data_IF_432984092365
#
_entry.id   IF_432984092365
#
_cell.length_a   1.000
_cell.length_b   1.000
_cell.length_c   1.000
_cell.angle_alpha   90.00
_cell.angle_beta   90.00
_cell.angle_gamma   90.00
#
_symmetry.space_group_name_H-M   'P 1'
#
loop_
_entity.id
_entity.type
_entity.pdbx_description
1 polymer ?
#
# COMPACT_ATOMS: atom_id res chain seq x y z
N UNK A 1 -7.13 -29.65 18.17
CA UNK A 1 -6.18 -28.00 18.32
C UNK A 1 -6.83 -27.06 17.10
N UNK A 2 -7.62 -26.42 17.18
CA UNK A 2 -7.80 -25.32 16.31
C UNK A 2 -6.77 -24.10 16.02
N UNK A 3 -6.03 -23.88 14.93
CA UNK A 3 -5.11 -22.74 15.21
C UNK A 3 -6.08 -21.76 15.11
N UNK A 4 -5.28 -21.01 16.25
CA UNK A 4 -5.74 -19.26 16.28
C UNK A 4 -4.96 -18.71 15.16
N UNK A 5 -5.58 -17.92 14.45
CA UNK A 5 -4.68 -16.46 13.28
C UNK A 5 -4.21 -16.35 14.41
N UNK A 6 -3.06 -16.30 13.60
CA UNK A 6 -2.03 -15.66 14.52
C UNK A 6 -1.48 -14.23 14.21
N UNK A 7 -2.76 -13.40 13.56
CA UNK A 7 -2.70 -12.09 12.83
C UNK A 7 -3.60 -11.14 13.52
N UNK A 8 -4.88 -11.12 14.29
CA UNK A 8 -5.68 -10.42 14.78
C UNK A 8 -5.51 -10.95 16.46
N UNK A 9 -5.13 -9.75 17.59
CA UNK A 9 -5.50 -10.01 19.05
C UNK A 9 -6.53 -9.04 19.07
N UNK A 10 -7.43 -9.43 19.80
CA UNK A 10 -8.91 -8.29 20.42
C UNK A 10 -8.83 -8.68 21.82
N UNK A 11 -8.80 -7.79 22.19
CA UNK A 11 -7.78 -7.30 23.84
C UNK A 11 -9.62 -6.65 24.27
N UNK A 12 -10.22 -7.32 24.78
CA UNK A 12 -11.73 -6.68 25.68
C UNK A 12 -11.07 -5.76 27.11
N UNK A 13 -11.56 -4.92 26.76
CA UNK A 13 -11.97 -3.70 28.31
C UNK A 13 -11.92 -4.51 29.42
N UNK A 14 -11.33 -4.74 30.03
CA UNK A 14 -11.78 -5.19 31.68
C UNK A 14 -12.17 -3.78 32.18
N UNK A 15 -14.01 -3.99 32.21
CA UNK A 15 -14.68 -3.22 33.30
C UNK A 15 -14.71 -3.31 34.70
N UNK A 16 -13.92 -2.59 35.55
CA UNK A 16 -14.44 -2.57 37.02
C UNK A 16 -15.60 -1.74 37.16
N UNK A 17 -16.55 -2.73 37.13
CA UNK A 17 -18.12 -2.42 37.72
C UNK A 17 -18.96 -0.81 37.52
N UNK A 18 -17.99 0.18 36.91
CA UNK A 18 -18.42 1.56 36.50
C UNK A 18 -19.40 1.46 34.93
N UNK A 19 -19.97 2.19 35.10
CA UNK A 19 -21.31 2.00 33.96
C UNK A 19 -20.28 2.78 32.41
N UNK A 20 -20.84 1.65 31.36
CA UNK A 20 -21.19 2.29 30.05
C UNK A 20 -20.42 3.27 29.53
N UNK A 21 -18.94 2.74 28.84
CA UNK A 21 -18.33 2.64 27.52
C UNK A 21 -17.86 1.50 26.92
N UNK A 22 -18.13 0.94 25.89
CA UNK A 22 -17.77 -0.35 25.36
C UNK A 22 -16.90 -0.50 24.75
N UNK A 23 -15.58 0.35 25.06
CA UNK A 23 -14.45 0.78 23.54
C UNK A 23 -13.79 -1.02 23.45
N UNK A 24 -13.19 -1.29 22.13
CA UNK A 24 -12.79 -2.43 21.92
C UNK A 24 -11.00 -1.76 21.24
N UNK A 25 -10.10 -2.29 21.95
CA UNK A 25 -8.92 -2.48 21.05
C UNK A 25 -8.71 -3.16 20.40
N UNK A 26 -8.27 -2.61 18.85
CA UNK A 26 -8.52 -4.14 17.77
C UNK A 26 -6.63 -3.72 17.43
N UNK A 27 -6.01 -4.65 17.59
CA UNK A 27 -4.65 -5.02 17.24
C UNK A 27 -4.15 -5.64 16.52
N UNK A 28 -4.14 -4.97 15.03
CA UNK A 28 -3.71 -5.42 13.59
C UNK A 28 -2.52 -5.76 14.04
N UNK A 29 -1.11 -6.79 13.46
CA UNK A 29 -0.28 -6.67 13.02
C UNK A 29 -0.33 -7.38 11.84
N UNK A 30 -0.31 -6.49 10.69
CA UNK A 30 0.25 -6.73 9.52
C UNK A 30 1.76 -6.75 9.29
N UNK A 31 2.45 -8.22 9.86
CA UNK A 31 3.08 -8.63 10.04
C UNK A 31 3.58 -9.33 8.37
N UNK A 32 4.53 -8.52 7.80
CA UNK A 32 4.93 -9.40 6.27
C UNK A 32 6.21 -10.46 6.56
N UNK A 33 5.35 -11.13 7.12
CA UNK A 33 5.73 -13.10 7.66
C UNK A 33 5.34 -13.78 6.52
N UNK A 34 5.35 -13.30 5.08
CA UNK A 34 4.90 -14.12 4.43
C UNK A 34 5.66 -14.98 3.70
N UNK A 35 6.96 -15.06 4.30
CA UNK A 35 8.15 -15.50 3.67
C UNK A 35 7.98 -16.74 3.27
N UNK A 36 7.02 -17.90 4.11
CA UNK A 36 7.23 -19.54 4.01
C UNK A 36 6.20 -20.13 3.40
N UNK A 37 5.33 -19.76 3.00
CA UNK A 37 3.85 -19.88 2.34
C UNK A 37 3.88 -19.93 0.65
N UNK A 38 4.30 -19.03 0.04
CA UNK A 38 4.36 -18.43 -1.06
C UNK A 38 5.14 -19.88 -2.23
N UNK A 39 5.40 -20.75 -1.77
CA UNK A 39 6.33 -22.04 -2.32
C UNK A 39 5.01 -23.10 -2.80
N UNK A 40 3.70 -22.74 -2.47
CA UNK A 40 2.77 -23.91 -2.47
C UNK A 40 1.99 -23.11 -3.39
N UNK A 41 1.47 -21.69 -3.74
CA UNK A 41 0.46 -21.63 -4.22
C UNK A 41 0.75 -21.65 -6.00
N UNK A 42 1.89 -21.52 -6.75
CA UNK A 42 2.25 -21.40 -8.41
C UNK A 42 2.35 -22.82 -8.68
N UNK A 43 1.21 -23.94 -8.22
CA UNK A 43 1.48 -25.21 -8.70
C UNK A 43 -0.08 -25.41 -10.07
N UNK A 44 -0.26 -24.18 -10.04
CA UNK A 44 -1.57 -24.32 -11.27
C UNK A 44 -0.79 -23.83 -12.60
N UNK A 45 -0.39 -24.46 -13.44
CA UNK A 45 -0.19 -24.17 -14.49
C UNK A 45 -1.34 -23.86 -15.34
N UNK A 46 -1.65 -22.55 -15.63
CA UNK A 46 -2.91 -22.09 -15.84
C UNK A 46 -2.12 -21.62 -17.20
N UNK A 47 -2.88 -21.65 -18.65
CA UNK A 47 -2.60 -21.50 -19.85
C UNK A 47 -2.61 -19.96 -19.95
N UNK A 48 -2.76 -19.37 -19.00
CA UNK A 48 -2.94 -17.81 -19.23
C UNK A 48 -1.66 -17.30 -19.99
N UNK A 49 -2.39 -16.04 -20.73
CA UNK A 49 -1.20 -15.52 -21.41
C UNK A 49 0.14 -15.16 -20.38
N UNK A 50 1.22 -15.10 -20.87
CA UNK A 50 2.24 -14.27 -20.33
C UNK A 50 2.22 -13.01 -20.57
N UNK A 51 2.62 -11.71 -19.70
CA UNK A 51 1.78 -10.60 -19.94
C UNK A 51 3.57 -10.03 -19.52
N UNK A 52 3.77 -8.98 -20.78
CA UNK A 52 4.55 -8.10 -20.68
C UNK A 52 4.88 -6.71 -19.69
N UNK A 53 5.83 -6.96 -18.76
CA UNK A 53 5.33 -5.80 -17.47
C UNK A 53 7.10 -4.71 -17.97
N UNK A 54 6.63 -3.65 -17.97
CA UNK A 54 7.64 -2.52 -17.84
C UNK A 54 7.63 -2.06 -15.69
N UNK A 55 8.83 -1.56 -15.72
CA UNK A 55 8.68 -1.29 -14.32
C UNK A 55 9.61 0.53 -14.59
N UNK A 56 8.89 1.38 -13.66
CA UNK A 56 9.41 2.22 -13.89
C UNK A 56 10.12 3.08 -12.44
N UNK A 57 10.76 3.56 -12.53
CA UNK A 57 11.39 4.10 -11.03
C UNK A 57 12.31 2.82 -10.58
N UNK A 58 12.96 1.37 -10.77
CA UNK A 58 13.42 0.72 -10.13
C UNK A 58 14.55 0.65 -9.46
N UNK A 59 15.56 1.34 -9.16
CA UNK A 59 16.09 1.53 -8.26
C UNK A 59 15.79 2.00 -6.69
N UNK A 60 14.48 2.04 -6.19
CA UNK A 60 14.02 2.52 -4.78
C UNK A 60 13.68 1.04 -4.11
N UNK A 61 13.46 1.07 -2.69
CA UNK A 61 12.73 -0.40 -2.02
C UNK A 61 11.70 -0.75 -2.73
N UNK A 62 11.33 0.01 -3.11
CA UNK A 62 9.63 -0.46 -3.83
C UNK A 62 10.01 -0.95 -5.37
N UNK A 63 11.11 -0.74 -6.16
CA UNK A 63 11.03 -1.43 -7.74
C UNK A 63 12.27 -2.43 -7.58
N UNK A 64 12.69 -2.56 -5.94
CA UNK A 64 13.87 -3.87 -5.94
C UNK A 64 12.39 -4.90 -5.71
N UNK A 65 11.64 -4.97 -4.86
CA UNK A 65 10.70 -5.44 -4.80
C UNK A 65 9.63 -6.23 -5.56
N UNK A 66 9.55 -5.18 -6.03
CA UNK A 66 8.83 -5.42 -7.40
C UNK A 66 9.42 -6.41 -8.50
N UNK A 67 10.68 -6.35 -8.60
CA UNK A 67 11.77 -7.38 -9.54
C UNK A 67 11.71 -8.71 -8.52
N UNK A 68 11.79 -8.66 -7.32
CA UNK A 68 11.85 -10.31 -6.39
C UNK A 68 10.56 -10.46 -6.78
N UNK A 69 9.59 -10.08 -6.88
CA UNK A 69 8.04 -10.98 -7.11
C UNK A 69 7.56 -10.96 -7.92
N UNK A 70 7.84 -10.28 -9.06
CA UNK A 70 7.38 -10.56 -10.63
C UNK A 70 8.76 -11.58 -11.14
N UNK A 71 9.76 -11.24 -10.94
CA UNK A 71 10.56 -12.92 -11.69
C UNK A 71 10.51 -13.52 -11.20
N UNK A 72 9.49 -14.45 -10.52
CA UNK A 72 9.16 -15.46 -9.80
C UNK A 72 7.50 -15.92 -10.39
N UNK A 73 6.71 -15.19 -10.92
CA UNK A 73 5.90 -15.10 -11.21
C UNK A 73 5.53 -15.94 -12.61
N UNK A 74 4.63 -17.05 -12.74
CA UNK A 74 4.75 -17.87 -13.62
C UNK A 74 4.13 -17.00 -14.68
N UNK A 75 3.43 -15.97 -14.76
CA UNK A 75 2.82 -15.14 -16.30
C UNK A 75 3.23 -13.85 -16.03
N UNK A 76 4.77 -13.53 -15.94
CA UNK A 76 4.94 -12.55 -15.77
C UNK A 76 6.38 -12.48 -16.68
N UNK A 77 6.59 -11.78 -17.68
CA UNK A 77 7.94 -10.98 -18.26
C UNK A 77 8.40 -9.90 -18.02
N UNK A 78 9.55 -9.48 -17.44
CA UNK A 78 9.65 -8.30 -17.25
C UNK A 78 10.93 -8.17 -18.21
N UNK A 79 10.21 -7.04 -19.30
CA UNK A 79 11.01 -6.71 -20.25
C UNK A 79 11.73 -5.51 -20.27
N UNK A 80 11.51 -4.34 -19.61
CA UNK A 80 12.05 -3.22 -19.47
C UNK A 80 11.57 -2.86 -17.41
N UNK A 81 13.15 -1.68 -17.35
CA UNK A 81 13.35 -1.68 -15.90
C UNK A 81 14.06 -0.16 -16.06
N UNK A 82 13.61 0.67 -15.63
CA UNK A 82 14.19 2.38 -16.28
C UNK A 82 14.53 3.09 -14.50
N UNK A 83 15.59 3.54 -14.84
CA UNK A 83 16.17 4.54 -13.85
C UNK A 83 16.99 6.13 -14.54
N UNK A 84 16.77 6.79 -14.10
CA UNK A 84 17.80 8.36 -14.56
C UNK A 84 19.42 7.88 -14.32
N UNK A 85 19.20 7.75 -12.57
CA UNK A 85 20.78 7.62 -12.41
C UNK A 85 21.33 6.22 -12.85
N UNK A 86 20.35 5.73 -12.88
CA UNK A 86 21.54 3.83 -13.44
C UNK A 86 21.58 3.41 -14.71
N UNK A 87 21.46 4.45 -15.58
CA UNK A 87 21.49 4.15 -16.83
C UNK A 87 22.83 3.43 -17.33
N UNK A 88 21.97 2.06 -18.08
CA UNK A 88 23.34 1.22 -18.41
C UNK A 88 23.82 -0.14 -17.52
N UNK A 89 23.44 0.18 -15.97
CA UNK A 89 23.63 -0.43 -15.42
C UNK A 89 22.67 -1.86 -15.30
N UNK A 90 23.94 -3.14 -15.34
CA UNK A 90 22.69 -4.17 -14.78
C UNK A 90 22.21 -4.45 -13.67
N UNK A 91 20.98 -5.14 -13.56
CA UNK A 91 19.86 -5.06 -12.70
C UNK A 91 21.03 -5.67 -11.69
N UNK A 92 21.44 -6.92 -11.74
CA UNK A 92 22.13 -7.98 -10.95
C UNK A 92 23.79 -7.13 -10.42
N UNK A 93 24.13 -5.78 -10.69
CA UNK A 93 24.66 -4.91 -10.14
C UNK A 93 24.66 -4.10 -9.05
N UNK A 94 23.23 -3.57 -9.34
CA UNK A 94 22.80 -3.05 -7.87
C UNK A 94 22.40 -3.40 -7.03
N UNK A 95 21.37 -4.90 -7.40
CA UNK A 95 20.82 -6.24 -7.20
C UNK A 95 21.28 -7.38 -6.94
N UNK A 96 22.82 -7.41 -5.93
CA UNK A 96 23.00 -8.64 -6.44
C UNK A 96 22.96 -10.36 -6.64
N UNK A 97 21.43 -10.32 -5.27
CA UNK A 97 20.45 -11.57 -5.26
C UNK A 97 19.56 -11.20 -6.16
N UNK A 98 19.63 -10.94 -7.19
CA UNK A 98 18.92 -10.95 -8.67
C UNK A 98 19.68 -11.71 -9.96
N UNK A 99 21.12 -11.68 -9.49
CA UNK A 99 22.05 -11.97 -10.66
C UNK A 99 21.54 -13.51 -11.10
N UNK A 100 21.43 -13.94 -12.13
CA UNK A 100 21.32 -15.06 -13.08
C UNK A 100 19.47 -15.52 -13.02
N UNK A 101 18.59 -14.05 -12.27
CA UNK A 101 17.47 -14.31 -12.68
C UNK A 101 16.47 -13.16 -13.37
N UNK A 102 17.40 -11.92 -13.11
CA UNK A 102 17.25 -11.02 -14.21
C UNK A 102 17.88 -10.63 -14.71
N UNK A 103 18.26 -10.40 -16.39
CA UNK A 103 19.48 -10.60 -17.14
C UNK A 103 19.08 -9.10 -17.60
N UNK A 104 18.70 -7.86 -17.18
CA UNK A 104 17.95 -6.54 -17.29
C UNK A 104 19.14 -5.54 -17.27
N UNK A 105 18.99 -4.54 -17.85
CA UNK A 105 19.81 -3.28 -17.10
C UNK A 105 18.89 -1.86 -17.46
N UNK A 106 19.64 -1.38 -16.43
CA UNK A 106 18.43 -0.25 -16.20
C UNK A 106 18.60 1.01 -18.01
N UNK A 107 17.39 1.24 -18.44
CA UNK A 107 17.35 2.30 -18.92
C UNK A 107 16.55 4.00 -18.78
N UNK A 108 16.79 4.73 -19.89
CA UNK A 108 16.03 6.00 -19.15
C UNK A 108 14.46 5.61 -19.87
N UNK A 109 13.36 6.06 -19.64
CA UNK A 109 12.05 6.46 -19.34
C UNK A 109 12.18 6.40 -20.83
N UNK A 110 11.40 5.42 -21.73
CA UNK A 110 10.99 5.64 -22.55
C UNK A 110 9.34 5.07 -23.22
N UNK A 111 8.47 6.34 -23.47
CA UNK A 111 7.27 5.93 -23.67
C UNK A 111 7.20 4.96 -24.93
N UNK A 112 7.92 4.92 -25.80
CA UNK A 112 7.41 3.89 -26.99
C UNK A 112 7.74 2.59 -26.36
N UNK A 113 9.04 2.22 -26.27
CA UNK A 113 9.29 1.30 -25.16
C UNK A 113 8.22 1.13 -24.17
N UNK A 114 7.76 1.86 -23.40
CA UNK A 114 7.00 1.29 -22.10
C UNK A 114 5.79 0.89 -22.92
N UNK A 115 5.04 1.59 -23.50
CA UNK A 115 4.02 1.78 -24.11
C UNK A 115 3.60 0.14 -25.27
N UNK A 116 4.61 -0.95 -25.56
CA UNK A 116 4.66 -1.93 -25.88
C UNK A 116 4.41 -3.11 -25.06
N UNK A 117 4.70 -2.50 -23.67
CA UNK A 117 4.18 -3.53 -22.34
C UNK A 117 2.70 -4.20 -23.04
N UNK A 118 2.41 -5.21 -22.00
CA UNK A 118 1.14 -4.98 -21.49
C UNK A 118 0.37 -4.32 -20.11
N UNK A 119 1.52 -4.28 -19.44
CA UNK A 119 1.24 -3.76 -17.78
C UNK A 119 2.55 -2.79 -17.30
N UNK A 120 2.65 -1.67 -17.07
CA UNK A 120 3.25 -0.68 -16.48
C UNK A 120 3.34 -0.86 -14.94
N UNK A 121 4.43 -0.99 -14.09
CA UNK A 121 4.46 -0.47 -12.98
C UNK A 121 5.01 0.88 -12.79
N UNK A 122 4.52 1.67 -11.55
CA UNK A 122 4.97 3.01 -11.10
C UNK A 122 5.54 3.25 -9.86
N UNK A 123 6.70 2.76 -9.86
CA UNK A 123 7.70 2.68 -8.31
C UNK A 123 8.22 4.33 -7.92
N UNK A 124 7.85 5.41 -8.39
CA UNK A 124 8.20 6.82 -8.77
C UNK A 124 7.97 7.42 -7.39
N UNK A 125 8.78 8.69 -6.70
CA UNK A 125 8.01 9.70 -6.70
C UNK A 125 7.27 10.19 -6.83
N UNK A 126 6.00 10.96 -5.79
CA UNK A 126 5.26 11.65 -6.30
C UNK A 126 4.98 12.51 -7.31
N UNK A 127 3.93 12.85 -8.52
CA UNK A 127 4.18 13.76 -9.00
C UNK A 127 4.77 13.49 -11.06
N UNK A 128 5.37 12.11 -11.03
CA UNK A 128 6.25 11.72 -12.14
C UNK A 128 5.47 11.25 -12.73
N UNK A 129 4.22 10.22 -12.26
CA UNK A 129 3.71 9.11 -12.56
C UNK A 129 2.59 10.23 -14.09
N UNK A 130 2.05 11.20 -13.38
CA UNK A 130 1.71 12.06 -14.35
C UNK A 130 1.67 12.46 -15.51
N UNK A 131 2.71 13.11 -15.65
CA UNK A 131 3.74 13.07 -16.74
C UNK A 131 3.81 12.14 -17.44
N UNK A 132 3.46 10.78 -17.33
CA UNK A 132 4.11 9.61 -18.21
C UNK A 132 2.88 8.87 -18.56
N UNK A 133 1.99 8.75 -17.46
CA UNK A 133 1.09 7.36 -17.56
C UNK A 133 -0.33 8.04 -18.39
N UNK A 134 -0.48 9.41 -18.84
CA UNK A 134 -1.55 9.39 -19.70
C UNK A 134 -1.09 9.14 -21.22
N UNK A 135 0.01 9.21 -21.74
CA UNK A 135 1.22 8.62 -23.09
C UNK A 135 0.93 6.85 -23.15
N UNK A 136 1.01 6.37 -21.65
CA UNK A 136 1.40 5.12 -21.63
C UNK A 136 -0.32 4.03 -21.82
N UNK A 137 -0.89 5.04 -21.34
CA UNK A 137 -2.56 4.56 -21.78
C UNK A 137 -3.08 4.25 -22.70
N UNK A 138 -2.65 5.94 -23.70
CA UNK A 138 -3.23 5.73 -25.00
C UNK A 138 -2.09 5.03 -25.76
N UNK A 139 -1.19 4.26 -25.62
CA UNK A 139 -0.51 3.50 -26.38
C UNK A 139 -1.01 1.93 -26.10
N UNK A 140 -2.53 1.42 -25.15
CA UNK A 140 -2.92 0.77 -24.86
C UNK A 140 -2.19 -0.22 -23.67
N UNK A 141 -0.91 0.35 -22.97
CA UNK A 141 -0.82 -0.18 -21.96
C UNK A 141 -1.71 -0.15 -20.60
N UNK A 142 -1.88 -1.14 -20.01
CA UNK A 142 -2.53 -1.01 -18.37
C UNK A 142 -1.53 -0.21 -16.99
N UNK A 143 -2.31 0.45 -16.56
CA UNK A 143 -0.68 1.00 -15.54
C UNK A 143 -1.31 0.65 -13.87
N UNK A 144 -0.28 0.47 -13.11
CA UNK A 144 -0.41 0.31 -11.48
C UNK A 144 0.79 1.25 -11.27
N UNK A 145 0.09 2.41 -10.53
CA UNK A 145 0.74 3.42 -9.81
C UNK A 145 0.89 3.02 -8.32
N UNK A 146 1.97 3.03 -8.31
CA UNK A 146 2.66 2.89 -6.09
C UNK A 146 2.79 4.05 -5.87
N UNK A 147 2.64 5.06 -6.70
CA UNK A 147 3.28 6.86 -6.09
C UNK A 147 1.02 7.23 -5.54
N UNK A 148 1.82 8.41 -5.31
CA UNK A 148 0.17 9.07 -4.79
C UNK A 148 -0.69 10.01 -5.16
N UNK A 149 -0.04 9.39 -6.79
CA UNK A 149 -0.60 10.42 -8.12
C UNK A 149 -2.15 10.21 -8.22
N UNK A 150 -2.39 9.36 -8.09
CA UNK A 150 -4.18 8.77 -8.64
C UNK A 150 -4.98 8.18 -7.21
N UNK A 151 -4.73 8.85 -6.51
CA UNK A 151 -5.24 8.07 -5.06
C UNK A 151 -6.04 8.95 -4.24
N UNK A 152 -6.02 10.28 -4.10
CA UNK A 152 -7.00 11.23 -3.87
C UNK A 152 -7.60 11.74 -5.10
N UNK A 153 -9.39 11.77 -4.74
CA UNK A 153 -10.24 11.99 -5.85
C UNK A 153 -10.08 13.61 -5.82
N UNK A 154 -10.03 14.24 -4.29
CA UNK A 154 -10.44 15.72 -4.63
C UNK A 154 -8.91 16.08 -5.09
N UNK A 155 -8.80 17.03 -6.15
CA UNK A 155 -7.39 17.33 -7.02
C UNK A 155 -7.38 18.64 -5.92
N UNK A 156 -7.86 19.59 -5.64
CA UNK A 156 -7.58 20.81 -4.56
C UNK A 156 -7.09 20.35 -3.45
N UNK A 157 -7.64 19.09 -2.75
CA UNK A 157 -6.62 18.41 -1.39
C UNK A 157 -5.86 17.46 -1.46
N UNK A 158 -5.41 16.93 -3.07
CA UNK A 158 -4.21 16.36 -3.64
C UNK A 158 -3.09 17.62 -3.48
N UNK A 159 -3.42 18.77 -4.23
CA UNK A 159 -2.46 19.47 -4.68
C UNK A 159 -2.21 20.26 -3.10
N UNK A 160 -3.08 21.05 -2.06
CA UNK A 160 -2.94 21.21 -1.08
C UNK A 160 -1.75 20.51 -0.12
N UNK A 161 -1.43 19.07 -0.21
CA UNK A 161 -0.81 17.67 0.48
C UNK A 161 0.27 18.00 -0.19
N UNK A 162 0.38 17.21 -1.47
CA UNK A 162 1.79 17.19 -2.10
C UNK A 162 2.35 18.36 -3.11
N UNK A 163 2.18 19.86 -2.53
CA UNK A 163 2.35 21.11 -2.74
C UNK A 163 2.37 21.41 -4.24
N UNK A 164 1.89 21.31 -5.25
CA UNK A 164 2.59 21.13 -6.63
C UNK A 164 1.15 21.20 -7.63
N UNK A 165 0.71 21.97 -8.72
CA UNK A 165 0.13 21.03 -9.68
C UNK A 165 -0.57 19.45 -9.64
N UNK A 166 -1.85 18.80 -10.20
CA UNK A 166 -1.75 17.97 -10.63
C UNK A 166 -1.98 17.52 -12.03
N UNK A 167 -0.80 17.16 -12.52
CA UNK A 167 -0.37 17.05 -13.76
C UNK A 167 -1.72 16.68 -14.71
N UNK A 168 -2.36 15.54 -14.46
CA UNK A 168 -3.49 14.52 -14.98
C UNK A 168 -4.10 14.44 -14.51
N UNK A 169 -5.36 15.44 -14.22
CA UNK A 169 -6.22 15.69 -13.33
C UNK A 169 -7.75 14.59 -13.53
N UNK A 170 -7.65 14.58 -14.75
CA UNK A 170 -8.54 13.67 -15.36
C UNK A 170 -8.96 12.07 -15.64
N UNK A 171 -7.51 11.81 -15.42
CA UNK A 171 -7.35 10.51 -15.27
C UNK A 171 -7.37 10.00 -13.63
N UNK A 172 -7.79 10.86 -12.46
CA UNK A 172 -7.95 10.52 -10.99
C UNK A 172 -9.36 9.85 -10.92
N UNK A 173 -10.41 10.75 -12.19
CA UNK A 173 -11.65 9.67 -11.73
C UNK A 173 -11.54 8.68 -12.61
N UNK A 174 -10.55 8.10 -13.32
CA UNK A 174 -10.85 6.59 -13.98
C UNK A 174 -9.75 5.78 -13.20
N UNK A 175 -9.42 5.96 -12.71
CA UNK A 175 -8.23 5.31 -11.38
C UNK A 175 -9.24 4.22 -10.78
N UNK A 176 -8.51 3.30 -10.20
CA UNK A 176 -9.37 2.02 -9.67
C UNK A 176 -8.43 2.05 -8.10
N UNK A 177 -9.07 2.38 -6.95
CA UNK A 177 -7.92 2.00 -5.60
C UNK A 177 -8.08 0.86 -5.52
N UNK A 178 -6.53 0.55 -5.40
CA UNK A 178 -5.99 -0.90 -5.41
C UNK A 178 -5.45 -1.50 -4.39
N UNK A 179 -6.85 -1.18 -3.55
CA UNK A 179 -6.81 -2.85 -2.51
C UNK A 179 -7.77 -3.79 -2.81
N UNK A 180 -6.84 -4.75 -3.34
CA UNK A 180 -7.90 -6.15 -3.82
C UNK A 180 -9.39 -6.51 -2.75
N UNK A 181 -8.49 -6.23 -1.90
CA UNK A 181 -9.63 -7.13 -0.64
C UNK A 181 -10.62 -6.10 -0.52
N UNK A 182 -11.00 -4.42 -0.38
CA UNK A 182 -12.29 -4.03 -1.01
C UNK A 182 -12.42 -3.95 -2.67
N UNK A 183 -11.70 -3.84 -3.50
CA UNK A 183 -11.91 -3.76 -5.29
C UNK A 183 -11.87 -4.60 -5.84
N UNK A 184 -11.60 -5.57 -5.44
CA UNK A 184 -11.13 -6.93 -6.64
C UNK A 184 -11.75 -6.84 -7.78
N UNK A 185 -13.27 -6.66 -8.13
CA UNK A 185 -13.93 -6.94 -9.32
C UNK A 185 -13.50 -5.33 -9.71
N UNK A 186 -13.13 -4.15 -9.08
CA UNK A 186 -12.91 -2.90 -10.22
C UNK A 186 -11.66 -3.21 -10.98
N UNK A 187 -10.59 -3.90 -10.04
CA UNK A 187 -9.29 -3.86 -10.60
C UNK A 187 -9.34 -4.77 -11.53
N UNK A 188 -9.92 -5.77 -12.15
CA UNK A 188 -9.82 -6.77 -12.87
C UNK A 188 -10.20 -5.95 -14.24
N UNK A 189 -10.98 -5.14 -14.36
CA UNK A 189 -11.05 -4.14 -15.29
C UNK A 189 -10.68 -3.36 -15.93
N UNK A 190 -9.95 -2.43 -14.39
CA UNK A 190 -9.06 -1.27 -14.58
C UNK A 190 -8.00 -1.30 -15.97
N UNK A 191 -7.89 0.03 -16.07
CA UNK A 191 -6.52 0.48 -17.03
C UNK A 191 -5.44 1.08 -16.25
N UNK A 192 -5.92 1.99 -15.17
CA UNK A 192 -5.29 2.56 -14.31
C UNK A 192 -5.75 1.87 -12.88
N UNK A 193 -4.35 1.76 -12.06
CA UNK A 193 -5.10 0.77 -10.72
C UNK A 193 -3.53 1.99 -9.54
N UNK A 194 -4.37 2.39 -8.79
CA UNK A 194 -3.34 3.42 -8.15
C UNK A 194 -3.55 2.76 -6.66
N UNK A 195 -2.53 2.53 -6.36
CA UNK A 195 -1.87 1.58 -4.81
C UNK A 195 -2.19 2.50 -4.11
N UNK A 196 -2.68 1.55 -3.05
CA UNK A 196 -2.61 2.33 -1.28
C UNK A 196 -1.31 2.75 -0.95
N UNK A 197 -1.33 3.88 0.11
CA UNK A 197 -0.46 4.17 0.55
C UNK A 197 0.03 3.25 1.49
N UNK A 198 0.92 2.76 2.63
CA UNK A 198 0.98 1.96 3.58
C UNK A 198 -0.01 1.61 4.74
N UNK A 199 -0.01 2.81 5.29
CA UNK A 199 -0.96 3.39 6.07
C UNK A 199 -2.27 3.14 5.63
N UNK A 200 -2.72 3.76 4.59
CA UNK A 200 -3.89 3.84 4.22
C UNK A 200 -4.02 1.91 4.73
N UNK A 201 -3.41 1.30 3.89
CA UNK A 201 -3.58 -0.34 3.47
C UNK A 201 -3.81 -0.52 4.70
N UNK A 202 -2.83 -0.64 5.67
CA UNK A 202 -2.60 -0.60 7.25
C UNK A 202 -4.26 -0.64 8.16
N UNK A 203 -4.79 0.56 7.91
CA UNK A 203 -5.39 1.17 8.28
C UNK A 203 -6.77 1.14 7.95
N UNK A 204 -7.56 0.72 7.04
CA UNK A 204 -8.74 0.37 6.00
C UNK A 204 -8.56 -1.34 6.06
N UNK A 205 -7.44 -2.05 6.14
CA UNK A 205 -7.77 -3.31 5.87
C UNK A 205 -8.04 -3.59 7.84
N UNK A 206 -7.71 -2.79 8.88
CA UNK A 206 -7.76 -3.04 10.14
C UNK A 206 -9.41 -2.90 10.09
N UNK A 207 -9.81 -1.66 9.87
CA UNK A 207 -11.07 -1.37 9.88
C UNK A 207 -12.22 -1.97 8.69
N UNK A 208 -11.98 -2.54 8.02
CA UNK A 208 -12.86 -3.07 7.04
C UNK A 208 -13.73 -4.12 7.24
N UNK A 209 -13.88 -5.14 8.01
CA UNK A 209 -14.88 -5.90 8.31
C UNK A 209 -16.13 -5.00 9.19
N UNK A 210 -15.66 -4.00 9.94
CA UNK A 210 -16.36 -3.41 11.01
C UNK A 210 -17.22 -2.57 10.03
N UNK A 211 -16.64 -1.63 9.54
CA UNK A 211 -17.28 -0.69 8.37
C UNK A 211 -18.54 -1.24 7.48
N UNK A 212 -17.90 -2.47 7.03
CA UNK A 212 -18.76 -3.37 6.03
C UNK A 212 -20.17 -3.63 6.70
N UNK A 213 -19.73 -3.89 8.06
CA UNK A 213 -21.41 -4.46 8.69
C UNK A 213 -21.87 -3.03 9.76
N UNK A 214 -21.09 -1.54 9.68
CA UNK A 214 -21.52 -0.72 10.30
C UNK A 214 -21.72 -0.83 11.82
N UNK A 215 -20.83 -1.58 12.46
CA UNK A 215 -20.78 -1.74 14.03
C UNK A 215 -20.02 -0.80 14.26
N UNK A 216 -19.14 0.04 14.28
CA UNK A 216 -18.59 1.16 14.93
C UNK A 216 -19.13 2.44 14.51
N UNK A 217 -18.78 3.21 15.71
CA UNK A 217 -18.74 4.70 15.59
C UNK A 217 -18.00 5.44 14.59
N UNK A 218 -18.33 5.73 13.62
CA UNK A 218 -17.57 6.15 12.17
C UNK A 218 -16.48 7.76 12.73
N UNK A 219 -17.09 8.69 13.92
CA UNK A 219 -17.13 9.70 14.26
C UNK A 219 -16.17 9.46 15.05
N UNK A 220 -15.42 8.70 16.20
CA UNK A 220 -14.69 8.51 16.80
C UNK A 220 -13.90 7.39 16.77
N UNK A 221 -13.17 7.46 15.55
CA UNK A 221 -11.76 6.33 15.27
C UNK A 221 -10.53 7.05 15.78
N UNK A 222 -9.41 6.31 16.23
CA UNK A 222 -8.07 6.64 16.63
C UNK A 222 -7.40 5.70 15.93
N UNK A 223 -5.97 6.01 15.23
CA UNK A 223 -5.35 4.92 14.42
C UNK A 223 -3.82 5.77 14.77
N UNK A 224 -3.52 4.48 15.60
CA UNK A 224 -1.84 5.20 16.09
C UNK A 224 -0.71 3.62 15.36
N UNK A 225 -0.08 4.08 14.68
CA UNK A 225 0.30 3.08 13.55
C UNK A 225 2.14 3.31 13.29
N UNK A 226 2.71 2.53 13.95
CA UNK A 226 4.12 2.48 14.17
C UNK A 226 4.97 1.79 12.52
N UNK A 227 6.03 2.57 12.10
CA UNK A 227 6.42 2.12 10.95
C UNK A 227 7.70 2.04 10.45
N UNK A 228 8.35 0.65 10.28
CA UNK A 228 9.72 1.05 9.89
C UNK A 228 10.42 2.18 9.66
N UNK A 229 11.89 2.15 9.53
CA UNK A 229 12.01 3.36 8.49
C UNK A 229 12.69 3.20 7.26
N UNK A 230 12.27 1.95 6.47
CA UNK A 230 12.15 1.40 5.00
C UNK A 230 11.28 2.41 4.51
N UNK A 231 9.92 2.56 4.88
CA UNK A 231 8.81 3.36 4.68
C UNK A 231 9.40 4.82 4.22
N UNK A 232 10.15 5.47 4.56
CA UNK A 232 10.79 6.52 4.09
C UNK A 232 11.23 6.84 2.67
N UNK A 233 11.83 5.38 2.44
CA UNK A 233 12.32 4.96 0.72
C UNK A 233 13.70 4.90 0.68
N UNK A 234 14.38 4.71 -0.13
CA UNK A 234 15.90 4.48 -0.25
C UNK A 234 16.90 5.76 0.14
N UNK A 235 16.30 6.83 0.44
CA UNK A 235 17.00 7.65 -0.33
C UNK A 235 17.98 8.26 1.20
N UNK A 236 19.27 8.20 1.42
CA UNK A 236 19.80 8.70 2.88
C UNK A 236 19.44 10.33 2.95
N UNK A 237 19.13 10.01 4.49
CA UNK A 237 18.85 10.91 5.10
C UNK A 237 19.73 11.01 6.43
N UNK A 238 20.14 12.04 7.28
CA UNK A 238 20.08 11.91 8.77
C UNK A 238 19.37 11.23 9.38
N UNK A 239 17.90 11.99 9.35
CA UNK A 239 17.00 11.11 10.40
C UNK A 239 16.75 9.70 9.85
N UNK A 240 16.70 9.24 8.98
CA UNK A 240 16.91 7.37 9.00
C UNK A 240 18.44 7.06 8.79
N UNK A 241 19.46 7.66 9.06
CA UNK A 241 21.02 6.27 9.14
C UNK A 241 20.37 5.87 10.64
N UNK A 242 21.21 4.51 10.37
CA UNK A 242 21.20 3.75 11.69
C UNK A 242 21.41 4.19 13.14
N UNK A 243 22.21 5.17 12.95
CA UNK A 243 22.84 5.75 14.71
C UNK A 243 21.80 6.88 14.79
N UNK A 244 20.84 7.44 14.09
CA UNK A 244 19.52 8.48 14.46
C UNK A 244 18.19 8.14 14.66
N UNK A 245 18.61 6.32 13.63
CA UNK A 245 16.78 5.60 13.96
C UNK A 245 16.84 4.81 15.36
N UNK A 246 17.92 3.78 15.31
CA UNK A 246 18.03 3.02 16.37
C UNK A 246 17.47 3.24 17.86
N UNK A 247 17.30 2.23 18.69
CA UNK A 247 16.87 2.89 19.99
C UNK A 247 15.84 4.11 19.90
N UNK A 248 14.64 4.49 19.25
CA UNK A 248 14.14 5.79 19.18
C UNK A 248 12.66 5.53 18.13
N UNK A 249 12.18 5.47 19.55
CA UNK A 249 10.63 5.28 18.83
C UNK A 249 9.74 6.70 18.84
N UNK A 250 9.23 7.46 18.12
CA UNK A 250 8.67 8.63 18.10
C UNK A 250 7.06 8.91 17.13
N UNK A 251 6.25 9.64 17.66
CA UNK A 251 5.24 9.92 16.97
C UNK A 251 6.13 11.76 15.30
N UNK A 252 5.66 11.24 14.66
CA UNK A 252 5.73 12.44 13.55
C UNK A 252 4.42 12.58 13.17
N UNK A 253 4.89 13.96 12.46
CA UNK A 253 3.38 14.46 11.70
C UNK A 253 2.24 14.53 12.53
N UNK A 254 1.97 14.62 13.79
CA UNK A 254 0.46 14.16 14.45
C UNK A 254 0.02 15.35 14.19
N UNK A 255 0.16 16.45 13.70
CA UNK A 255 -0.56 17.49 13.70
C UNK A 255 -1.75 17.74 11.85
N UNK A 256 -0.73 16.08 10.99
CA UNK A 256 -1.28 16.54 10.06
C UNK A 256 -0.02 15.49 9.29
N UNK A 257 -0.67 14.19 8.56
CA UNK A 257 0.34 13.82 7.03
C UNK A 257 -0.71 12.93 6.14
N UNK A 258 -0.03 13.42 5.07
CA UNK A 258 -0.63 13.23 3.93
C UNK A 258 -1.17 12.03 3.56
N UNK A 259 -1.20 10.89 4.30
CA UNK A 259 -2.05 9.80 4.33
C UNK A 259 -3.42 10.04 5.03
N UNK A 260 -3.35 10.86 5.65
CA UNK A 260 -4.96 11.03 6.31
C UNK A 260 -5.68 11.06 5.19
N UNK A 261 -5.91 12.03 4.36
CA UNK A 261 -7.01 12.27 3.31
C UNK A 261 -7.20 10.94 2.25
N UNK A 262 -6.43 10.43 2.26
CA UNK A 262 -6.38 9.27 1.84
C UNK A 262 -6.91 8.21 2.20
N UNK A 263 -6.40 8.06 3.44
CA UNK A 263 -7.11 6.78 4.49
C UNK A 263 -8.68 7.31 4.83
N UNK A 264 -9.49 8.45 5.43
CA UNK A 264 -10.56 9.21 4.92
C UNK A 264 -11.42 8.93 3.89
N UNK A 265 -10.73 8.93 2.90
CA UNK A 265 -11.35 8.75 1.78
C UNK A 265 -11.96 7.51 1.38
N UNK A 266 -11.03 6.46 1.82
CA UNK A 266 -11.23 4.71 1.63
C UNK A 266 -12.48 4.21 2.68
N UNK A 267 -12.06 4.94 4.05
CA UNK A 267 -12.62 4.55 4.96
C UNK A 267 -14.39 5.17 4.85
N UNK A 268 -14.63 6.54 4.17
CA UNK A 268 -15.98 6.54 3.82
C UNK A 268 -16.36 5.64 2.71
N UNK A 269 -15.34 5.60 2.00
CA UNK A 269 -16.32 4.53 0.80
C UNK A 269 -16.48 3.19 1.15
N UNK A 270 -15.81 2.48 1.80
CA UNK A 270 -16.21 1.40 2.80
C UNK A 270 -17.98 1.32 3.43
N UNK A 271 -17.48 2.80 4.21
CA UNK A 271 -18.71 2.58 4.86
C UNK A 271 -19.91 3.48 4.67
N UNK A 272 -19.98 3.79 3.46
CA UNK A 272 -21.10 4.42 2.97
C UNK A 272 -21.10 6.38 3.23
N UNK A 273 -20.36 6.75 4.15
CA UNK A 273 -20.82 8.21 5.32
C UNK A 273 -19.22 8.43 5.43
N UNK A 274 -19.07 10.18 5.47
CA UNK A 274 -17.98 10.62 6.01
C UNK A 274 -17.22 10.12 7.69
N UNK A 275 -16.12 9.53 7.16
CA UNK A 275 -15.22 9.22 8.64
C UNK A 275 -14.18 10.52 9.14
N UNK A 276 -14.48 10.21 10.56
CA UNK A 276 -13.23 11.11 11.18
C UNK A 276 -12.50 10.47 12.02
N UNK A 277 -10.93 10.72 11.76
CA UNK A 277 -9.88 9.64 11.92
C UNK A 277 -8.93 10.49 13.13
N UNK A 278 -8.48 10.43 14.06
CA UNK A 278 -7.83 11.03 14.69
C UNK A 278 -6.16 9.76 14.18
N UNK A 279 -5.09 10.41 13.51
CA UNK A 279 -4.04 9.24 13.05
C UNK A 279 -2.65 9.85 13.54
N UNK A 280 -1.90 9.27 14.03
CA UNK A 280 -0.62 9.46 14.77
C UNK A 280 -0.08 8.68 14.50
N UNK A 281 0.90 8.84 13.13
CA UNK A 281 2.32 7.48 13.06
C UNK A 281 3.47 7.67 13.99
N UNK A 282 4.02 6.70 13.89
CA UNK A 282 5.11 6.67 14.63
C UNK A 282 6.49 5.99 13.77
N UNK A 283 7.97 6.47 14.34
CA UNK A 283 8.53 5.58 13.82
C UNK A 283 9.46 4.76 14.72
N UNK A 284 9.42 3.13 14.43
CA UNK A 284 10.37 1.89 14.78
C UNK A 284 11.69 2.05 14.45
N UNK A 285 12.26 1.69 15.42
CA UNK A 285 13.72 0.96 15.26
C UNK A 285 13.65 -0.37 14.12
N UNK A 286 13.47 -0.10 13.62
CA UNK A 286 12.96 -1.54 12.65
C UNK A 286 13.46 -1.19 11.11
N UNK A 287 13.37 -2.53 10.62
CA UNK A 287 13.31 -1.69 8.98
C UNK A 287 12.42 -1.92 8.18
N UNK A 288 11.59 -2.95 8.61
CA UNK A 288 10.18 -3.51 7.35
C UNK A 288 8.58 -3.15 8.34
N UNK A 289 7.67 -3.07 7.84
CA UNK A 289 6.63 -3.39 8.53
C UNK A 289 5.72 -1.91 8.97
N UNK A 290 4.41 -2.26 9.56
CA UNK A 290 3.65 -1.57 9.68
C UNK A 290 2.78 -1.96 10.89
N UNK A 291 3.22 -1.75 12.29
CA UNK A 291 1.94 -2.14 13.16
C UNK A 291 1.17 -0.99 13.49
N UNK A 292 -0.35 -0.84 13.37
CA UNK A 292 -1.18 -0.60 13.41
C UNK A 292 -2.29 -0.99 14.82
N UNK A 293 -2.38 0.27 15.39
CA UNK A 293 -3.42 0.06 16.89
C UNK A 293 -4.37 0.84 16.39
N UNK A 294 -5.24 0.46 17.01
CA UNK A 294 -6.47 1.14 16.17
C UNK A 294 -7.86 0.76 17.47
N UNK A 295 -8.43 2.22 17.69
CA UNK A 295 -9.22 2.08 18.89
C UNK A 295 -10.96 2.50 17.83
N UNK A 296 -11.66 1.63 18.22
CA UNK A 296 -12.86 2.23 17.86
C UNK A 296 -14.16 1.96 18.76
N UNK A 297 -15.39 2.48 18.80
CA UNK A 297 -16.64 2.47 20.05
C UNK A 297 -17.50 1.60 18.67
N UNK A 298 -17.94 0.30 19.62
CA UNK A 298 -18.92 -0.31 19.30
C UNK A 298 -20.35 0.33 19.43
N UNK A 299 -21.21 0.19 18.20
CA UNK A 299 -22.43 0.58 18.54
C UNK A 299 -23.16 -0.24 18.89
N UNK A 300 -23.35 -1.58 18.59
CA UNK A 300 -23.98 -2.45 19.16
C UNK A 300 -22.78 -3.63 19.42
N UNK A 301 -22.64 -3.66 20.92
CA UNK A 301 -21.74 -4.48 21.75
C UNK A 301 -22.01 -6.11 22.03
N UNK A 302 -23.13 -6.47 20.98
CA UNK A 302 -23.26 -7.75 21.04
C UNK A 302 -22.70 -8.38 19.84
N UNK A 303 -21.60 -7.92 18.72
CA UNK A 303 -21.34 -7.88 17.50
C UNK A 303 -20.18 -8.94 18.13
N UNK A 304 -19.84 -9.89 17.42
CA UNK A 304 -18.77 -10.63 17.37
C UNK A 304 -17.68 -10.11 16.52
N UNK A 305 -16.72 -9.16 16.88
CA UNK A 305 -15.52 -8.60 15.92
C UNK A 305 -14.84 -10.08 15.70
N UNK A 306 -14.18 -10.60 16.49
CA UNK A 306 -13.53 -11.80 16.11
C UNK A 306 -14.25 -12.65 15.13
N UNK A 307 -14.91 -13.23 14.96
CA UNK A 307 -16.13 -13.40 13.64
C UNK A 307 -15.97 -13.17 12.66
N UNK A 308 -16.31 -11.98 12.70
CA UNK A 308 -16.39 -10.57 11.47
C UNK A 308 -14.72 -11.18 10.98
N UNK A 309 -13.95 -11.04 11.55
CA UNK A 309 -12.39 -10.74 11.34
C UNK A 309 -11.99 -12.67 10.25
N UNK A 310 -12.50 -13.54 11.34
CA UNK A 310 -12.47 -14.44 10.60
C UNK A 310 -12.89 -14.68 9.26
N UNK A 311 -14.39 -14.29 9.14
CA UNK A 311 -15.05 -14.61 7.81
C UNK A 311 -14.74 -13.50 6.99
N UNK A 312 -13.96 -12.74 7.08
CA UNK A 312 -13.28 -11.86 6.02
C UNK A 312 -11.63 -11.91 5.62
N UNK A 313 -11.26 -12.46 6.53
CA UNK A 313 -10.08 -12.97 5.83
C UNK A 313 -9.54 -14.44 6.56
#
# INVERSE_FOLDING_TARGET
MKGQNPFVHLIPRLTDGSADTGGISIYGCISLGYYRRLERFWIFKSEAKVIKIGIVGGTGYTGAELLRLLSGHPNAELVTITSRSEKGVPVAQLYPNLRGIVDLSFSEPNIAVLGQCDLVFFATPHGVAQGTVPAILAAGAKVIDLSADFRIRDIALWEKWYGQAHGAPQLVAEAVYGLPEFNRRAIVSANLVACPGCYPTSIQLGLLPLLEVGCVDVNDLIANSASGVSGAGRQASVANLLSEASDSFKAYSASGHRHLPEIEQGLADISGTDVSLTFVPHLLPINRGIHSTIYANLIDPAVDVQALFEQRY
#
